data_IF_670329484318
#
_entry.id   IF_670329484318
#
_cell.length_a   1.000
_cell.length_b   1.000
_cell.length_c   1.000
_cell.angle_alpha   90.00
_cell.angle_beta   90.00
_cell.angle_gamma   90.00
#
_symmetry.space_group_name_H-M   'P 1'
#
loop_
_entity.id
_entity.type
_entity.pdbx_description
1 polymer ?
#
# COMPACT_ATOMS: atom_id res chain seq x y z
N UNK A 1 -11.39 21.71 -22.83
CA UNK A 1 -11.07 21.03 -21.83
C UNK A 1 -10.63 19.77 -22.00
N UNK A 2 -9.08 19.58 -21.77
CA UNK A 2 -8.39 18.60 -22.01
C UNK A 2 -8.56 17.13 -21.10
N UNK A 3 -9.24 16.27 -22.04
CA UNK A 3 -9.83 14.74 -21.49
C UNK A 3 -8.15 14.40 -21.07
N UNK A 4 -7.99 13.61 -19.61
CA UNK A 4 -6.79 13.36 -19.41
C UNK A 4 -7.16 11.44 -20.41
N UNK A 5 -5.30 11.56 -20.45
CA UNK A 5 -5.08 10.24 -21.27
C UNK A 5 -4.35 8.83 -20.12
N UNK A 6 -5.04 7.52 -20.93
CA UNK A 6 -4.02 6.40 -20.38
C UNK A 6 -3.05 6.27 -20.81
N UNK A 7 -1.83 6.52 -20.47
CA UNK A 7 -0.66 6.40 -20.25
C UNK A 7 0.57 4.83 -19.96
N UNK A 8 -0.83 4.20 -18.85
CA UNK A 8 -0.19 2.74 -18.76
C UNK A 8 -1.29 2.26 -18.01
N UNK A 9 -1.17 0.55 -18.14
CA UNK A 9 -2.38 -0.42 -18.25
C UNK A 9 -1.98 -1.53 -17.13
N UNK A 10 -2.07 -1.27 -15.95
CA UNK A 10 -1.58 -2.84 -15.16
C UNK A 10 -2.33 -3.94 -15.22
N UNK A 11 -2.61 -4.78 -16.12
CA UNK A 11 -3.77 -5.93 -16.05
C UNK A 11 -3.26 -6.94 -15.42
N UNK A 12 -4.11 -7.67 -14.34
CA UNK A 12 -4.40 -8.64 -13.97
C UNK A 12 -3.74 -9.72 -14.53
N UNK A 13 -3.11 -11.07 -14.27
CA UNK A 13 -2.66 -12.27 -14.91
C UNK A 13 -2.92 -13.17 -14.08
N UNK A 14 -2.57 -14.35 -14.16
CA UNK A 14 -3.00 -15.62 -13.49
C UNK A 14 -2.27 -16.10 -12.24
N UNK A 15 -1.02 -15.20 -12.38
CA UNK A 15 0.00 -15.48 -10.70
C UNK A 15 -0.43 -14.39 -10.23
N UNK A 16 -0.43 -13.13 -10.94
CA UNK A 16 -0.78 -11.38 -10.06
C UNK A 16 -2.37 -11.30 -10.21
N UNK A 17 -3.40 -11.93 -9.72
CA UNK A 17 -4.39 -12.24 -10.28
C UNK A 17 -5.26 -10.30 -9.68
N UNK A 18 -5.11 -9.20 -9.09
CA UNK A 18 -5.52 -8.36 -8.86
C UNK A 18 -4.63 -7.61 -8.26
N UNK A 19 -4.75 -6.23 -8.95
CA UNK A 19 -3.92 -4.70 -8.12
C UNK A 19 -5.07 -3.59 -8.51
N UNK A 20 -4.98 -3.16 -6.52
CA UNK A 20 -5.48 -1.98 -6.52
C UNK A 20 -5.06 -1.16 -5.74
N UNK A 21 -5.78 -0.05 -5.59
CA UNK A 21 -5.56 1.02 -4.16
C UNK A 21 -3.98 1.80 -4.33
N UNK A 22 -3.61 2.01 -5.20
CA UNK A 22 -2.83 2.94 -5.27
C UNK A 22 -2.58 4.57 -4.55
N UNK A 23 -1.31 4.44 -5.10
CA UNK A 23 -1.24 6.34 -4.53
C UNK A 23 0.04 6.44 -5.36
N UNK A 24 0.54 7.71 -5.17
CA UNK A 24 1.66 8.63 -6.06
C UNK A 24 1.74 9.18 -5.55
N UNK A 25 3.72 9.82 -5.60
CA UNK A 25 4.34 10.33 -4.64
C UNK A 25 5.76 10.89 -5.48
N UNK A 26 5.58 12.25 -5.62
CA UNK A 26 6.99 12.58 -6.26
C UNK A 26 8.03 12.64 -5.26
N UNK A 27 9.16 12.14 -6.27
CA UNK A 27 10.69 11.92 -5.18
C UNK A 27 11.39 13.49 -5.14
N UNK A 28 12.44 13.34 -4.32
CA UNK A 28 13.40 14.10 -4.34
C UNK A 28 14.13 14.52 -5.49
N UNK A 29 14.28 13.17 -6.28
CA UNK A 29 14.59 13.44 -7.55
C UNK A 29 14.04 13.91 -8.63
N UNK A 30 12.96 14.48 -8.25
CA UNK A 30 11.86 14.22 -9.59
C UNK A 30 10.93 13.48 -10.13
N UNK A 31 11.31 12.21 -10.12
CA UNK A 31 10.48 11.43 -10.43
C UNK A 31 9.30 10.77 -9.69
N UNK A 32 8.50 10.32 -10.29
CA UNK A 32 7.34 10.11 -9.77
C UNK A 32 7.14 8.00 -9.62
N UNK A 33 6.78 8.20 -8.17
CA UNK A 33 6.54 6.53 -7.70
C UNK A 33 5.07 6.57 -7.29
N UNK A 34 4.92 5.56 -8.04
CA UNK A 34 3.53 4.96 -7.66
C UNK A 34 3.85 4.06 -7.27
N UNK A 35 3.30 3.50 -5.89
CA UNK A 35 2.70 2.18 -5.19
C UNK A 35 1.20 1.88 -5.06
N UNK A 36 1.04 0.12 -5.21
CA UNK A 36 -0.49 -0.25 -5.53
C UNK A 36 -0.15 -1.72 -4.29
N UNK A 37 -1.24 -2.04 -4.30
CA UNK A 37 -1.60 -3.88 -3.42
C UNK A 37 -1.59 -4.59 -4.88
N UNK A 38 -0.95 -5.49 -4.82
CA UNK A 38 -0.57 -6.98 -5.56
C UNK A 38 -1.43 -8.02 -5.08
N UNK A 39 -1.71 -8.60 -5.38
CA UNK A 39 -2.60 -9.47 -5.16
C UNK A 39 -2.13 -10.91 -6.01
N UNK A 40 -1.82 -11.95 -5.28
CA UNK A 40 -1.24 -13.25 -5.95
C UNK A 40 -2.12 -14.15 -5.50
N UNK A 41 -2.53 -14.99 -7.09
CA UNK A 41 -3.44 -16.61 -6.56
C UNK A 41 -4.86 -16.24 -6.28
N UNK A 42 -5.51 -15.67 -5.94
CA UNK A 42 -6.70 -14.79 -5.16
C UNK A 42 -7.16 -13.45 -5.55
N UNK A 43 -8.07 -13.19 -5.60
CA UNK A 43 -9.07 -11.76 -5.81
C UNK A 43 -9.61 -11.12 -4.53
N UNK A 44 -9.64 -11.70 -3.79
CA UNK A 44 -10.52 -11.33 -2.30
C UNK A 44 -9.50 -10.39 -1.25
N UNK A 45 -9.59 -9.51 -0.53
CA UNK A 45 -9.60 -8.79 0.47
C UNK A 45 -8.55 -9.47 1.20
N UNK A 46 -8.98 -11.16 1.58
CA UNK A 46 -8.02 -11.96 2.50
C UNK A 46 -6.89 -12.90 1.62
N UNK A 47 -6.61 -12.62 0.42
CA UNK A 47 -5.71 -13.41 -0.54
C UNK A 47 -4.24 -12.29 0.47
N UNK A 48 -3.48 -13.26 -0.91
CA UNK A 48 -1.98 -12.95 0.00
C UNK A 48 -1.91 -11.80 -1.01
N UNK A 49 -1.42 -10.50 -0.75
CA UNK A 49 -0.71 -9.54 -1.11
C UNK A 49 0.20 -8.86 -0.80
N UNK A 50 0.80 -8.38 -1.61
CA UNK A 50 1.85 -6.88 -1.30
C UNK A 50 2.16 -6.20 -2.00
N UNK A 51 3.16 -5.25 -1.46
CA UNK A 51 3.47 -3.69 -1.53
C UNK A 51 3.98 -3.68 -2.96
N UNK A 52 4.00 -2.92 -3.86
CA UNK A 52 4.86 -3.05 -5.30
C UNK A 52 4.83 -1.44 -5.43
N UNK A 53 6.18 -1.23 -5.88
CA UNK A 53 5.69 0.07 -6.96
C UNK A 53 6.76 0.67 -8.07
N UNK A 54 6.51 1.38 -8.82
CA UNK A 54 6.45 1.55 -9.89
C UNK A 54 7.12 3.18 -10.13
N UNK A 55 8.41 3.01 -10.90
CA UNK A 55 8.88 4.58 -11.20
C UNK A 55 9.03 5.33 -12.71
N UNK A 56 8.80 6.33 -12.79
CA UNK A 56 8.66 7.26 -14.01
C UNK A 56 9.29 8.30 -13.75
N UNK A 57 10.15 8.36 -14.47
CA UNK A 57 11.33 9.52 -15.01
C UNK A 57 10.30 10.84 -15.69
N UNK A 58 9.18 10.75 -16.12
CA UNK A 58 9.01 11.85 -17.52
C UNK A 58 7.58 12.15 -17.54
N UNK A 59 6.91 12.26 -16.24
CA UNK A 59 5.79 12.39 -16.09
C UNK A 59 4.80 11.59 -15.93
N UNK A 60 4.93 10.61 -16.01
CA UNK A 60 3.96 9.50 -16.27
C UNK A 60 3.72 8.63 -17.45
N UNK A 61 4.68 9.30 -18.78
CA UNK A 61 4.76 8.91 -19.71
C UNK A 61 5.20 7.39 -19.52
N UNK A 62 5.92 7.16 -18.96
CA UNK A 62 6.72 5.50 -18.92
C UNK A 62 6.67 5.00 -17.49
N UNK A 63 6.86 3.96 -17.44
CA UNK A 63 7.06 3.09 -15.79
C UNK A 63 7.59 2.28 -15.97
N UNK A 64 8.66 2.13 -14.91
CA UNK A 64 9.78 0.85 -14.67
C UNK A 64 9.13 -0.27 -14.61
N UNK A 65 9.60 -1.34 -14.78
CA UNK A 65 9.00 -2.95 -14.01
C UNK A 65 8.80 -2.60 -12.68
N UNK A 66 7.92 -2.90 -12.17
CA UNK A 66 7.83 -3.24 -10.74
C UNK A 66 8.33 -3.43 -9.76
N UNK A 67 8.98 -2.95 -8.93
CA UNK A 67 9.74 -3.65 -7.55
C UNK A 67 8.93 -3.94 -6.20
N UNK A 68 9.37 -4.72 -5.62
CA UNK A 68 8.46 -4.90 -4.11
C UNK A 68 9.02 -4.06 -3.06
N UNK A 69 8.71 -3.79 -2.53
CA UNK A 69 8.31 -2.20 -1.27
C UNK A 69 8.48 -3.07 -0.06
N UNK A 70 7.31 -3.87 0.28
CA UNK A 70 6.66 -4.24 1.54
C UNK A 70 6.42 -5.95 1.05
N UNK A 71 6.72 -6.72 1.80
CA UNK A 71 5.46 -8.14 1.95
C UNK A 71 4.94 -8.35 3.05
N UNK A 72 3.93 -9.13 2.86
CA UNK A 72 3.36 -8.97 4.68
C UNK A 72 3.79 -9.89 5.65
N UNK A 73 4.70 -10.47 4.80
CA UNK A 73 5.09 -11.79 6.30
C UNK A 73 6.39 -10.55 7.06
N UNK A 74 7.11 -9.59 6.39
CA UNK A 74 7.58 -8.05 7.45
C UNK A 74 6.68 -7.49 8.28
N UNK A 75 5.90 -8.07 8.45
CA UNK A 75 4.68 -7.76 9.60
C UNK A 75 3.84 -8.85 10.23
N UNK A 76 3.96 -10.03 10.23
CA UNK A 76 3.70 -11.08 10.44
C UNK A 76 2.20 -11.63 9.98
N UNK A 77 2.02 -11.04 8.78
CA UNK A 77 0.32 -10.78 8.28
C UNK A 77 0.85 -11.90 6.98
N UNK A 78 -0.96 -12.21 6.52
CA UNK A 78 -1.00 -12.91 5.23
C UNK A 78 -0.99 -12.34 4.14
N UNK A 79 -1.14 -10.83 4.64
CA UNK A 79 -1.65 -9.46 3.51
C UNK A 79 -1.16 -8.17 3.94
N UNK A 80 -0.95 -7.44 2.88
CA UNK A 80 -0.13 -5.91 2.89
C UNK A 80 -0.96 -5.43 2.04
N UNK A 81 -1.78 -4.41 2.01
CA UNK A 81 -2.37 -3.40 1.03
C UNK A 81 -3.24 -2.18 1.74
N UNK A 82 -3.99 -1.50 0.91
CA UNK A 82 -4.63 -0.42 1.25
C UNK A 82 -3.52 0.78 1.24
N UNK A 83 -2.52 0.85 0.18
CA UNK A 83 -1.38 1.87 0.29
C UNK A 83 -1.83 3.31 0.13
N UNK A 84 -1.34 3.77 1.38
CA UNK A 84 -1.14 5.64 0.88
C UNK A 84 0.55 5.65 1.54
N UNK A 85 0.13 7.15 0.09
CA UNK A 85 2.14 7.52 0.54
C UNK A 85 2.05 9.48 0.83
N UNK A 86 2.86 9.58 1.67
CA UNK A 86 3.09 11.04 2.02
C UNK A 86 4.59 11.39 2.34
N UNK A 87 4.43 12.60 2.23
CA UNK A 87 6.09 13.32 2.61
C UNK A 87 6.25 13.74 4.09
N UNK A 88 6.73 13.36 4.88
CA UNK A 88 6.81 13.75 6.35
C UNK A 88 7.37 15.14 6.20
N UNK A 89 6.71 15.60 7.65
CA UNK A 89 7.52 17.01 7.50
C UNK A 89 8.59 17.26 8.29
N UNK A 90 9.40 16.30 8.13
CA UNK A 90 10.90 15.94 8.23
C UNK A 90 11.51 15.93 7.27
N UNK A 91 10.72 15.56 5.69
CA UNK A 91 11.70 14.68 4.67
C UNK A 91 11.18 13.75 4.28
N UNK A 92 11.50 12.61 5.29
CA UNK A 92 11.07 11.60 5.47
C UNK A 92 9.94 10.81 4.42
N UNK A 93 10.01 10.11 3.67
CA UNK A 93 9.22 9.14 2.87
C UNK A 93 8.55 8.22 3.86
N UNK A 94 6.99 8.79 3.62
CA UNK A 94 5.84 7.73 4.78
C UNK A 94 5.12 7.24 3.54
N UNK A 95 4.96 5.25 4.07
CA UNK A 95 4.24 4.47 3.77
C UNK A 95 3.17 4.27 4.53
N UNK A 96 1.65 4.30 4.59
CA UNK A 96 0.50 3.75 5.12
C UNK A 96 0.01 2.52 4.38
N UNK A 97 -0.43 1.78 5.02
CA UNK A 97 -0.56 -0.27 4.77
C UNK A 97 -0.89 -0.36 5.96
N UNK A 98 -2.44 -1.75 5.32
CA UNK A 98 -2.83 -2.58 6.16
C UNK A 98 -2.42 -4.07 5.77
N UNK A 99 -1.85 -4.08 7.18
CA UNK A 99 -1.42 -5.41 6.98
C UNK A 99 -2.82 -6.51 7.73
N UNK A 100 -2.94 -7.79 6.93
CA UNK A 100 -3.97 -8.26 7.85
C UNK A 100 -3.34 -10.00 8.00
N UNK A 101 -3.52 -10.58 9.43
CA UNK A 101 -3.48 -11.61 9.71
C UNK A 101 -4.23 -12.66 9.77
N UNK A 102 -5.37 -12.23 9.40
CA UNK A 102 -6.90 -12.89 8.94
C UNK A 102 -7.67 -12.11 8.63
N UNK A 103 -9.30 -12.20 8.20
CA UNK A 103 -10.01 -11.46 7.71
C UNK A 103 -10.88 -10.68 8.75
N UNK A 104 -10.32 -10.68 9.96
CA UNK A 104 -10.91 -10.08 11.44
C UNK A 104 -9.69 -9.77 11.52
N UNK A 105 -8.90 -9.78 11.71
CA UNK A 105 -7.26 -8.92 12.14
C UNK A 105 -6.67 -8.60 11.66
N UNK A 106 -6.40 -7.17 11.58
CA UNK A 106 -5.68 -6.38 10.76
C UNK A 106 -5.14 -5.14 11.88
N UNK A 107 -3.40 -4.74 11.14
CA UNK A 107 -2.82 -3.29 11.69
C UNK A 107 -2.82 -2.30 10.50
N UNK A 108 -2.44 -1.45 11.40
CA UNK A 108 -2.32 -0.23 10.12
C UNK A 108 -0.99 0.51 10.63
N UNK A 109 -0.59 0.53 9.55
CA UNK A 109 1.18 0.79 10.06
C UNK A 109 1.81 1.91 9.37
N UNK A 110 2.31 2.92 9.75
CA UNK A 110 2.79 3.45 8.92
C UNK A 110 4.65 3.68 9.10
N UNK A 111 5.10 2.90 7.58
CA UNK A 111 6.58 2.62 7.90
C UNK A 111 7.23 4.14 7.37
N UNK A 112 8.71 4.60 7.49
CA UNK A 112 9.62 5.43 7.00
C UNK A 112 10.69 5.04 6.65
N UNK A 113 11.25 6.14 5.53
CA UNK A 113 12.18 5.80 5.12
C UNK A 113 12.74 6.95 4.97
N UNK A 114 13.96 6.79 4.72
CA UNK A 114 15.17 7.94 4.15
C UNK A 114 15.67 8.49 2.83
N UNK A 115 15.40 7.11 2.14
CA UNK A 115 16.08 6.87 1.47
C UNK A 115 14.76 6.70 -0.22
N UNK A 116 13.83 7.40 -0.05
CA UNK A 116 12.98 7.65 -0.86
C UNK A 116 12.16 5.92 -1.20
N UNK A 117 11.69 5.09 -0.31
CA UNK A 117 11.21 4.22 -0.39
C UNK A 117 11.53 2.36 -0.45
N UNK A 118 13.31 3.35 -0.95
CA UNK A 118 14.49 2.18 -1.16
C UNK A 118 14.72 0.66 0.52
N UNK A 119 14.50 1.64 1.27
CA UNK A 119 15.03 0.63 3.14
C UNK A 119 13.68 1.16 3.50
N UNK A 120 13.22 0.66 4.59
CA UNK A 120 12.31 1.24 5.50
C UNK A 120 13.16 1.24 7.22
N UNK A 121 13.21 2.20 7.70
CA UNK A 121 14.19 2.13 9.18
C UNK A 121 13.06 1.58 10.57
N UNK A 122 11.48 2.45 9.92
CA UNK A 122 10.44 2.35 11.22
C UNK A 122 9.35 1.79 10.71
N UNK A 123 9.04 1.18 11.33
CA UNK A 123 7.67 0.42 10.86
C UNK A 123 6.69 0.93 12.71
N UNK A 124 5.53 1.92 12.48
CA UNK A 124 5.10 2.06 13.92
C UNK A 124 3.33 1.68 13.28
N UNK A 125 2.56 0.81 14.21
CA UNK A 125 1.81 0.36 14.27
C UNK A 125 0.82 1.67 14.96
N UNK A 126 -0.19 1.97 13.69
CA UNK A 126 -1.04 3.27 14.25
C UNK A 126 -2.20 3.45 14.94
N UNK A 127 -2.80 1.84 15.56
CA UNK A 127 -3.81 1.80 16.06
C UNK A 127 -3.39 0.88 17.49
N UNK A 128 -1.90 1.14 17.81
CA UNK A 128 -1.89 0.93 19.28
C UNK A 128 -1.58 -0.78 19.34
N UNK A 129 -1.58 -1.62 18.42
CA UNK A 129 -2.32 -3.33 18.58
C UNK A 129 -3.32 -3.90 17.65
N UNK A 130 -3.58 -4.70 17.59
CA UNK A 130 -4.65 -5.18 16.61
C UNK A 130 -6.26 -5.19 16.33
N UNK A 131 -6.47 -4.22 15.51
CA UNK A 131 -7.69 -4.02 15.46
C UNK A 131 -8.41 -4.88 14.53
N UNK A 132 -9.54 -5.46 15.28
CA UNK A 132 -10.71 -6.61 14.64
C UNK A 132 -11.18 -6.04 14.00
N UNK A 133 -11.16 -6.41 12.79
CA UNK A 133 -12.59 -5.86 11.37
C UNK A 133 -13.70 -5.78 12.32
N UNK A 134 -14.46 -4.85 11.71
CA UNK A 134 -15.62 -4.45 11.93
C UNK A 134 -16.60 -5.43 11.34
N UNK A 135 -16.98 -6.81 12.02
CA UNK A 135 -18.15 -7.96 11.80
C UNK A 135 -18.82 -6.90 12.45
N UNK A 136 -19.63 -6.43 11.92
CA UNK A 136 -20.89 -5.60 12.34
C UNK A 136 -21.84 -6.10 13.18
N UNK A 137 -21.21 -6.40 14.68
CA UNK A 137 -22.27 -6.36 16.13
C UNK A 137 -22.61 -4.84 16.50
N UNK A 138 -23.83 -4.53 15.58
CA UNK A 138 -24.53 -2.96 16.66
C UNK A 138 -24.21 -3.70 17.92
N UNK A 139 -23.26 -3.15 18.51
CA UNK A 139 -23.63 -2.66 20.14
C UNK A 139 -23.51 -1.51 20.31
N UNK A 140 -24.83 -0.51 20.18
CA UNK A 140 -25.23 0.47 20.61
C UNK A 140 -25.06 0.48 22.04
N UNK A 141 -23.68 1.03 22.24
CA UNK A 141 -23.07 0.99 23.32
C UNK A 141 -24.50 2.31 24.23
N UNK A 142 -25.03 1.84 25.43
CA UNK A 142 -25.74 3.14 25.67
C UNK A 142 -25.52 4.32 26.50
N UNK A 143 -25.68 5.43 25.67
CA UNK A 143 -24.63 6.65 26.70
C UNK A 143 -25.85 6.70 27.75
N UNK A 144 -25.24 6.64 28.81
CA UNK A 144 -25.43 6.90 30.23
C UNK A 144 -24.88 8.28 30.52
#
# INVERSE_FOLDING_TARGET
MKTGRVTALISPDETYTRHSEGAFLRLKSGQILFAYSRFIGNTGDNAHAEVVCRLSPDEGETWTEPRVMMTPEEFGAINAMSVSLMRMANGDFGLFLIAKRSAAIYQVFLCRSRDEGASFYSRVDCLGGMAQGAMSSTTTAPFG
#
